data_IF_734220551075
#
_entry.id   IF_734220551075
#
_cell.length_a   1.000
_cell.length_b   1.000
_cell.length_c   1.000
_cell.angle_alpha   90.00
_cell.angle_beta   90.00
_cell.angle_gamma   90.00
#
_symmetry.space_group_name_H-M   'P 1'
#
loop_
_entity.id
_entity.type
_entity.pdbx_description
1 polymer ?
#
# COMPACT_ATOMS: atom_id res chain seq x y z
N UNK A 1 51.74 -34.13 -4.82
CA UNK A 1 50.68 -33.57 -6.13
C UNK A 1 49.42 -33.61 -4.93
N UNK A 2 49.04 -32.90 -3.97
CA UNK A 2 47.76 -32.42 -3.33
C UNK A 2 46.76 -32.13 -4.26
N UNK A 3 45.56 -32.78 -4.43
CA UNK A 3 44.54 -32.17 -5.10
C UNK A 3 43.59 -31.24 -3.95
N UNK A 4 43.60 -29.98 -4.14
CA UNK A 4 42.59 -29.19 -3.32
C UNK A 4 41.08 -29.77 -3.93
N UNK A 5 40.28 -29.88 -2.85
CA UNK A 5 38.73 -30.22 -3.70
C UNK A 5 38.30 -28.61 -2.86
N UNK A 6 37.70 -27.78 -3.78
CA UNK A 6 36.94 -26.78 -3.32
C UNK A 6 35.55 -26.89 -3.46
N UNK A 7 35.21 -26.65 -2.24
CA UNK A 7 33.41 -27.02 -2.54
C UNK A 7 32.67 -26.23 -2.82
N UNK A 8 31.69 -26.69 -3.91
CA UNK A 8 31.26 -26.12 -4.77
C UNK A 8 30.27 -25.39 -3.68
N UNK A 9 30.31 -24.33 -3.30
CA UNK A 9 29.33 -23.02 -2.76
C UNK A 9 27.82 -23.16 -3.25
N UNK A 10 26.75 -23.66 -3.36
CA UNK A 10 25.54 -23.34 -4.20
C UNK A 10 24.97 -22.53 -3.43
N UNK A 11 25.04 -21.24 -3.92
CA UNK A 11 24.25 -20.13 -3.73
C UNK A 11 22.95 -20.53 -4.07
N UNK A 12 22.08 -21.23 -3.07
CA UNK A 12 20.57 -21.13 -2.54
C UNK A 12 20.61 -19.77 -2.95
N UNK A 13 19.73 -19.79 -4.31
CA UNK A 13 18.80 -18.23 -3.94
C UNK A 13 18.11 -18.04 -2.70
N UNK A 14 18.37 -16.96 -1.82
CA UNK A 14 17.65 -16.46 -0.70
C UNK A 14 16.01 -16.49 -2.07
N UNK A 15 15.26 -16.75 -1.99
CA UNK A 15 14.09 -16.39 -2.43
C UNK A 15 13.55 -15.18 -0.96
N UNK A 16 13.83 -14.17 -1.58
CA UNK A 16 13.36 -13.26 -0.81
C UNK A 16 11.65 -13.36 -0.75
N UNK A 17 11.18 -14.18 0.65
CA UNK A 17 9.62 -14.15 0.89
C UNK A 17 9.31 -12.73 0.89
N UNK A 18 8.52 -12.38 -0.64
CA UNK A 18 7.93 -10.61 -0.16
C UNK A 18 6.97 -11.23 0.73
N UNK A 19 7.85 -10.43 1.86
CA UNK A 19 6.37 -10.71 2.91
C UNK A 19 5.36 -9.55 2.83
N UNK A 20 4.35 -10.45 2.86
CA UNK A 20 2.85 -9.65 3.20
C UNK A 20 2.54 -8.93 4.80
N UNK A 21 3.19 -9.12 5.46
CA UNK A 21 3.82 -8.58 6.81
C UNK A 21 4.55 -7.47 6.68
N UNK A 22 4.06 -6.81 8.19
CA UNK A 22 5.21 -5.71 8.00
C UNK A 22 6.69 -6.00 8.84
N UNK A 23 7.52 -4.80 7.44
CA UNK A 23 8.81 -4.90 6.80
C UNK A 23 9.05 -5.82 5.73
N UNK A 24 8.07 -6.70 5.31
CA UNK A 24 7.78 -7.48 4.06
C UNK A 24 7.84 -6.65 2.80
N UNK A 25 8.40 -7.01 1.65
CA UNK A 25 7.66 -5.53 0.16
C UNK A 25 6.33 -6.21 -0.31
N UNK A 26 5.31 -5.35 -0.35
CA UNK A 26 4.02 -5.23 -0.74
C UNK A 26 4.25 -6.04 -2.34
N UNK A 27 3.41 -7.03 -2.42
CA UNK A 27 3.29 -7.86 -3.91
C UNK A 27 2.99 -6.59 -4.75
N UNK A 28 3.35 -6.43 -5.78
CA UNK A 28 3.11 -5.96 -6.95
C UNK A 28 2.02 -6.07 -7.42
N UNK A 29 0.62 -5.30 -8.21
CA UNK A 29 -0.34 -5.30 -8.93
C UNK A 29 -0.66 -4.84 -9.97
N UNK A 30 -1.58 -4.81 -10.57
CA UNK A 30 -2.32 -4.44 -11.78
C UNK A 30 -3.72 -3.94 -11.84
N UNK A 31 -4.63 -2.86 -11.20
CA UNK A 31 -5.59 -3.29 -11.03
C UNK A 31 -6.68 -2.20 -11.96
N UNK A 32 -7.76 -2.31 -12.41
CA UNK A 32 -8.61 -1.64 -12.47
C UNK A 32 -9.64 -0.36 -12.17
N UNK A 33 -9.45 0.52 -12.59
CA UNK A 33 -9.70 1.55 -11.86
C UNK A 33 -11.26 1.92 -12.53
N UNK A 34 -12.35 2.75 -11.49
CA UNK A 34 -14.16 2.75 -11.71
C UNK A 34 -13.97 3.66 -12.76
N UNK A 35 -12.91 4.89 -12.82
CA UNK A 35 -13.26 5.83 -14.21
C UNK A 35 -12.43 5.22 -15.30
N UNK A 36 -11.87 3.83 -15.39
CA UNK A 36 -11.48 3.44 -16.74
C UNK A 36 -9.96 3.69 -16.66
N UNK A 37 -9.25 2.91 -17.26
CA UNK A 37 -7.83 2.64 -16.89
C UNK A 37 -7.18 1.55 -16.13
N UNK A 38 -5.97 1.92 -15.61
CA UNK A 38 -5.47 0.99 -14.65
C UNK A 38 -4.41 1.55 -13.47
N UNK A 39 -4.33 1.18 -12.43
CA UNK A 39 -3.29 1.48 -11.73
C UNK A 39 -2.28 0.41 -10.93
N UNK A 40 -1.03 0.49 -11.49
CA UNK A 40 -0.11 -0.50 -10.76
C UNK A 40 0.72 -0.15 -9.69
N UNK A 41 0.57 -0.78 -8.50
CA UNK A 41 1.15 -0.54 -7.12
C UNK A 41 2.62 -0.18 -7.37
N UNK A 42 3.51 -0.44 -7.47
CA UNK A 42 4.94 -0.15 -8.45
C UNK A 42 4.93 1.09 -8.54
N UNK A 43 4.17 1.55 -9.39
CA UNK A 43 4.15 3.03 -9.97
C UNK A 43 3.79 3.73 -9.20
N UNK A 44 3.49 3.59 -8.04
CA UNK A 44 3.41 4.93 -6.80
C UNK A 44 4.46 4.83 -6.11
N UNK A 45 5.63 4.12 -6.23
CA UNK A 45 6.91 4.56 -5.55
C UNK A 45 7.48 6.03 -5.51
N UNK A 46 7.61 5.98 -4.53
CA UNK A 46 8.16 7.66 -3.23
C UNK A 46 6.98 8.63 -2.97
N UNK A 47 5.46 7.64 -2.81
CA UNK A 47 4.61 8.14 -2.05
C UNK A 47 3.92 6.86 -1.33
N UNK A 48 3.85 6.80 0.38
CA UNK A 48 3.15 6.22 1.26
C UNK A 48 1.56 5.97 0.47
N UNK A 49 1.34 4.58 0.46
CA UNK A 49 -0.01 4.27 -0.31
C UNK A 49 -0.69 3.89 0.85
N UNK A 50 -2.38 4.51 1.44
CA UNK A 50 -3.20 3.46 2.10
C UNK A 50 -3.81 2.59 0.88
N UNK A 51 -4.38 1.26 1.46
CA UNK A 51 -4.56 0.50 0.37
C UNK A 51 -6.31 0.40 1.44
N UNK A 52 -7.35 0.25 1.35
CA UNK A 52 -8.51 -0.02 2.08
C UNK A 52 -9.39 -0.96 0.92
N UNK A 53 -8.78 -2.66 1.11
CA UNK A 53 -9.88 -3.45 0.46
C UNK A 53 -10.94 -3.82 1.79
N UNK A 54 -12.39 -3.61 0.68
CA UNK A 54 -13.34 -3.41 0.96
C UNK A 54 -14.86 -4.10 0.19
N UNK A 55 -15.56 -4.92 0.72
CA UNK A 55 -16.60 -5.68 0.03
C UNK A 55 -17.83 -4.25 0.09
N UNK A 56 -18.21 -4.83 -0.75
CA UNK A 56 -19.66 -3.83 -1.12
C UNK A 56 -20.35 -3.89 0.02
N UNK A 57 -20.83 -4.69 1.10
CA UNK A 57 -21.90 -4.45 2.29
C UNK A 57 -21.53 -4.22 3.03
N UNK A 58 -20.03 -3.84 3.72
CA UNK A 58 -19.26 -3.25 4.43
C UNK A 58 -18.74 -1.92 4.32
N UNK A 59 -19.01 -1.18 2.72
CA UNK A 59 -18.56 0.07 2.65
C UNK A 59 -19.58 0.81 3.44
N UNK A 60 -20.97 0.30 3.61
CA UNK A 60 -22.65 0.88 4.51
C UNK A 60 -22.01 1.43 5.97
N UNK A 61 -21.07 0.98 6.68
CA UNK A 61 -21.30 0.59 7.82
C UNK A 61 -19.81 1.62 9.06
N UNK A 62 -18.94 2.19 8.22
CA UNK A 62 -17.56 2.80 8.96
C UNK A 62 -17.06 3.48 8.25
N UNK A 63 -16.89 2.31 6.90
CA UNK A 63 -15.30 3.21 6.46
C UNK A 63 -15.19 4.52 5.45
N UNK A 64 -16.89 4.84 5.04
CA UNK A 64 -16.63 6.12 4.71
C UNK A 64 -16.44 7.66 5.61
N UNK A 65 -15.91 6.82 7.07
CA UNK A 65 -15.21 8.13 7.54
C UNK A 65 -13.70 8.46 7.73
N UNK A 66 -13.02 7.08 7.28
CA UNK A 66 -11.52 7.36 7.23
C UNK A 66 -11.47 7.54 5.93
N UNK A 67 -11.88 7.19 5.04
CA UNK A 67 -11.73 8.15 3.52
C UNK A 67 -11.46 9.42 3.82
N UNK A 68 -13.16 10.09 4.13
CA UNK A 68 -13.16 11.30 4.17
C UNK A 68 -11.69 11.61 5.25
N UNK A 69 -11.43 11.51 6.20
CA UNK A 69 -10.62 12.13 7.30
C UNK A 69 -8.95 11.45 6.96
N UNK A 70 -8.64 10.37 6.08
CA UNK A 70 -7.47 10.13 5.68
C UNK A 70 -6.93 10.99 4.57
N UNK A 71 -7.81 11.43 3.86
CA UNK A 71 -8.45 11.82 2.03
C UNK A 71 -7.86 13.50 2.49
N UNK A 72 -8.18 13.93 3.50
CA UNK A 72 -8.60 15.35 4.14
C UNK A 72 -7.17 15.50 4.76
N UNK A 73 -6.68 14.77 5.05
CA UNK A 73 -5.47 15.06 6.27
C UNK A 73 -4.00 15.13 5.57
N UNK A 74 -3.64 13.75 4.63
CA UNK A 74 -2.92 13.42 3.83
C UNK A 74 -2.91 13.64 2.44
N UNK A 75 -3.44 13.80 1.92
CA UNK A 75 -3.45 14.25 0.39
C UNK A 75 -2.59 14.86 -0.06
N UNK A 76 -2.57 16.10 0.44
CA UNK A 76 -1.68 17.47 0.59
C UNK A 76 -0.46 16.88 0.96
N UNK A 77 -0.36 16.11 1.28
CA UNK A 77 1.60 15.50 1.94
C UNK A 77 1.89 14.44 1.19
N UNK A 78 0.96 14.19 0.08
CA UNK A 78 1.66 13.18 -0.76
C UNK A 78 1.60 11.37 -0.45
N UNK A 79 0.16 11.28 0.18
CA UNK A 79 0.00 9.82 0.52
C UNK A 79 -1.14 10.02 -0.59
N UNK A 80 -0.92 8.61 -0.83
CA UNK A 80 -2.36 8.16 -2.05
C UNK A 80 -2.90 6.96 -1.31
N UNK A 81 -4.79 7.57 -1.81
CA UNK A 81 -5.28 6.48 -1.26
C UNK A 81 -5.70 5.34 -1.59
N UNK A 82 -5.92 4.08 -1.83
CA UNK A 82 -6.44 3.31 -3.29
C UNK A 82 -7.76 2.67 -2.19
N UNK A 83 -9.01 2.44 -2.73
CA UNK A 83 -10.35 1.82 -2.29
C UNK A 83 -10.37 0.60 -3.23
N UNK A 84 -10.13 -0.43 -2.60
CA UNK A 84 -10.03 -1.67 -3.84
C UNK A 84 -11.00 -2.71 -3.63
N UNK A 85 -12.28 -2.56 -4.06
CA UNK A 85 -13.28 -3.23 -3.69
C UNK A 85 -13.22 -5.07 -4.42
N UNK A 86 -13.61 -5.57 -3.52
CA UNK A 86 -13.51 -6.93 -3.21
C UNK A 86 -14.63 -7.99 -2.87
N UNK A 87 -14.48 -8.97 -3.58
CA UNK A 87 -15.31 -9.86 -3.12
C UNK A 87 -16.18 -10.13 -4.57
N UNK A 88 -17.61 -11.21 -4.59
CA UNK A 88 -18.58 -11.60 -6.05
C UNK A 88 -18.51 -10.41 -6.76
N UNK A 89 -19.04 -9.31 -5.75
CA UNK A 89 -19.76 -8.10 -6.63
C UNK A 89 -18.00 -7.05 -7.31
N UNK A 90 -17.26 -7.03 -7.01
CA UNK A 90 -16.27 -6.20 -7.57
C UNK A 90 -15.96 -6.12 -8.57
N UNK A 91 -17.04 -5.86 -9.49
CA UNK A 91 -17.73 -4.96 -10.84
C UNK A 91 -17.07 -3.78 -11.22
N UNK A 92 -16.32 -3.21 -11.72
CA UNK A 92 -16.38 -1.95 -12.46
C UNK A 92 -17.53 -1.23 -12.13
N UNK A 93 -18.84 -1.38 -12.50
CA UNK A 93 -20.14 -0.74 -12.00
C UNK A 93 -20.50 -0.65 -10.47
N UNK A 94 -19.93 -1.66 -9.73
CA UNK A 94 -20.24 -1.49 -8.48
C UNK A 94 -18.78 -0.81 -7.55
N UNK A 95 -18.09 -0.69 -8.24
CA UNK A 95 -16.73 0.36 -8.29
C UNK A 95 -17.13 1.82 -8.27
N UNK A 96 -17.85 1.95 -9.33
CA UNK A 96 -18.06 3.48 -9.94
C UNK A 96 -19.44 3.80 -8.96
N UNK A 97 -20.42 2.86 -8.55
CA UNK A 97 -21.79 3.30 -7.52
C UNK A 97 -20.75 3.51 -6.38
N UNK A 98 -19.61 3.05 -5.97
CA UNK A 98 -19.29 3.07 -4.68
C UNK A 98 -18.71 4.49 -4.50
N UNK A 99 -17.78 4.59 -5.40
CA UNK A 99 -17.56 6.15 -5.37
C UNK A 99 -18.47 7.16 -5.78
N UNK A 100 -19.36 7.23 -6.25
CA UNK A 100 -20.35 7.72 -6.21
C UNK A 100 -21.23 8.35 -5.16
N UNK A 101 -21.82 7.02 -4.87
CA UNK A 101 -22.62 6.92 -3.35
C UNK A 101 -21.90 8.28 -2.51
N UNK A 102 -20.60 7.28 -2.11
CA UNK A 102 -19.80 8.01 -1.21
C UNK A 102 -18.85 9.79 -1.30
N UNK A 103 -19.32 9.42 -2.86
CA UNK A 103 -18.86 11.08 -3.47
C UNK A 103 -17.06 10.92 -2.72
N UNK A 104 -16.84 9.81 -3.21
CA UNK A 104 -14.69 9.94 -2.56
C UNK A 104 -14.52 10.26 -4.20
N UNK A 105 -13.26 11.15 -3.65
CA UNK A 105 -12.13 11.83 -4.92
C UNK A 105 -10.95 11.20 -4.88
N UNK A 106 -10.77 10.25 -4.55
CA UNK A 106 -9.58 9.53 -4.27
C UNK A 106 -9.93 8.32 -5.31
N UNK A 107 -8.95 7.41 -5.88
CA UNK A 107 -8.52 6.47 -6.58
C UNK A 107 -9.40 4.96 -6.07
N UNK A 108 -10.19 4.79 -6.87
CA UNK A 108 -11.51 3.29 -6.38
C UNK A 108 -10.97 2.62 -7.45
N UNK A 109 -10.95 1.27 -6.83
CA UNK A 109 -10.59 -0.18 -8.25
C UNK A 109 -11.17 -1.45 -7.71
N UNK A 110 -11.21 -2.20 -8.49
CA UNK A 110 -12.19 -3.53 -8.38
C UNK A 110 -10.82 -4.87 -8.54
N UNK A 111 -11.02 -5.59 -7.76
CA UNK A 111 -10.24 -6.90 -7.91
C UNK A 111 -11.53 -7.87 -7.84
N UNK A 112 -11.78 -8.16 -9.53
CA UNK A 112 -12.97 -8.86 -9.88
C UNK A 112 -12.72 -10.44 -9.83
N UNK A 113 -11.54 -10.72 -10.28
CA UNK A 113 -11.15 -12.47 -10.13
C UNK A 113 -10.87 -12.43 -8.78
N UNK A 114 -10.50 -11.68 -8.03
CA UNK A 114 -10.07 -11.82 -6.65
C UNK A 114 -8.36 -12.22 -6.01
N UNK A 115 -7.59 -11.86 -7.49
CA UNK A 115 -6.71 -12.34 -7.44
C UNK A 115 -5.52 -11.34 -6.52
N UNK A 116 -5.89 -10.41 -6.19
CA UNK A 116 -5.09 -9.20 -5.15
C UNK A 116 -5.46 -9.52 -3.97
N UNK A 117 -6.99 -9.93 -3.60
CA UNK A 117 -7.36 -9.73 -2.73
C UNK A 117 -6.97 -11.56 -2.18
N UNK A 118 -6.49 -12.28 -3.19
CA UNK A 118 -5.82 -13.79 -2.71
C UNK A 118 -4.74 -13.56 -1.79
N UNK A 119 -3.68 -12.42 -2.23
CA UNK A 119 -2.22 -12.70 -2.20
C UNK A 119 -2.23 -11.91 -0.81
N UNK A 120 -3.23 -10.55 -1.22
CA UNK A 120 -3.24 -9.68 0.39
C UNK A 120 -3.81 -10.15 2.12
N UNK A 121 -4.99 -10.70 1.80
CA UNK A 121 -5.52 -11.67 2.64
C UNK A 121 -5.33 -12.56 2.87
N UNK A 122 -5.09 -13.01 4.37
CA UNK A 122 -5.06 -14.21 4.89
C UNK A 122 -6.33 -15.05 5.50
N UNK A 123 -7.20 -13.65 5.72
CA UNK A 123 -8.81 -13.88 6.14
C UNK A 123 -9.80 -13.45 5.60
N UNK A 124 -11.14 -14.32 5.57
CA UNK A 124 -12.29 -13.44 4.83
C UNK A 124 -12.84 -12.64 5.55
N UNK A 125 -12.10 -11.62 6.44
CA UNK A 125 -12.59 -10.51 7.18
C UNK A 125 -12.30 -9.08 6.28
N UNK A 126 -13.49 -7.95 5.68
CA UNK A 126 -13.00 -7.33 5.69
C UNK A 126 -13.59 -5.96 6.26
N UNK A 127 -13.12 -5.13 6.58
CA UNK A 127 -11.94 -3.88 5.69
C UNK A 127 -11.07 -4.56 6.32
N UNK A 128 -9.70 -4.46 5.19
CA UNK A 128 -8.45 -4.74 5.70
C UNK A 128 -7.33 -3.43 5.15
N UNK A 129 -6.61 -2.91 6.18
CA UNK A 129 -5.67 -1.42 6.06
C UNK A 129 -4.67 -1.78 5.51
N UNK A 130 -4.05 -1.16 5.10
CA UNK A 130 -2.75 -1.58 4.87
C UNK A 130 -1.99 -0.53 4.05
N UNK A 131 -1.08 -0.20 4.85
CA UNK A 131 -0.13 1.19 4.47
C UNK A 131 1.57 0.39 3.32
N UNK A 132 1.53 1.01 2.23
CA UNK A 132 2.46 1.09 1.91
C UNK A 132 3.21 2.19 2.09
N UNK A 133 4.85 1.50 2.52
CA UNK A 133 5.92 2.98 2.36
C UNK A 133 5.72 2.87 1.26
N UNK A 134 6.40 4.84 0.92
CA UNK A 134 7.25 5.29 -0.10
C UNK A 134 8.56 4.20 -0.81
N UNK A 135 9.15 2.76 -0.34
CA UNK A 135 9.90 2.36 -1.43
C UNK A 135 9.28 0.71 -1.20
N UNK A 136 8.06 1.06 -1.00
CA UNK A 136 7.28 -0.64 -1.32
C UNK A 136 7.22 -1.27 -0.75
N UNK A 137 7.55 -1.06 0.63
CA UNK A 137 7.30 -2.12 1.49
C UNK A 137 6.34 -2.04 2.54
N UNK A 138 5.56 -3.19 3.29
CA UNK A 138 4.26 -3.02 3.74
C UNK A 138 4.69 -2.11 5.52
N UNK A 139 4.29 -1.38 5.69
CA UNK A 139 4.77 -0.81 7.37
C UNK A 139 3.68 -0.91 8.22
N UNK A 140 2.24 -0.94 7.91
CA UNK A 140 1.30 -1.54 8.33
C UNK A 140 -0.10 -2.24 7.97
N UNK A 141 -0.88 -2.62 8.77
CA UNK A 141 -2.02 -3.41 8.59
C UNK A 141 -2.48 -3.64 9.71
N UNK A 142 -3.84 -3.53 9.10
CA UNK A 142 -4.82 -4.06 9.91
C UNK A 142 -6.03 -4.65 9.28
N UNK A 143 -6.60 -5.46 10.26
CA UNK A 143 -7.92 -6.00 9.41
C UNK A 143 -9.51 -4.96 10.91
N UNK A 144 -10.35 -4.84 10.23
CA UNK A 144 -10.87 -3.49 10.86
C UNK A 144 -10.71 -2.20 10.13
N UNK A 145 -11.40 -1.13 11.17
CA UNK A 145 -11.18 0.49 10.99
C UNK A 145 -10.56 0.86 12.35
N UNK A 146 -9.16 1.25 12.11
CA UNK A 146 -8.43 1.89 13.14
C UNK A 146 -7.64 3.12 12.32
N UNK A 147 -8.97 4.39 12.41
CA UNK A 147 -8.31 5.45 11.92
C UNK A 147 -7.24 6.59 12.72
N UNK A 148 -7.19 5.83 13.97
CA UNK A 148 -5.58 6.57 14.84
C UNK A 148 -4.34 5.92 14.62
N UNK A 149 -4.83 4.43 14.76
CA UNK A 149 -3.04 3.86 13.91
C UNK A 149 -3.11 4.49 12.84
N UNK A 150 -3.74 4.45 11.75
CA UNK A 150 -3.51 4.98 10.74
C UNK A 150 -2.79 5.83 10.26
N UNK A 151 -3.67 7.16 11.04
CA UNK A 151 -3.10 8.25 11.21
C UNK A 151 -1.49 8.93 11.51
N UNK A 152 -1.47 7.97 12.64
CA UNK A 152 -0.14 8.00 13.65
C UNK A 152 0.74 7.46 12.44
N UNK A 153 0.91 6.29 11.49
CA UNK A 153 1.49 5.29 10.98
C UNK A 153 2.17 6.30 9.71
N UNK A 154 1.10 7.12 8.89
CA UNK A 154 1.36 7.81 7.94
C UNK A 154 1.77 9.20 8.75
N UNK A 155 1.65 10.16 9.32
CA UNK A 155 2.30 10.48 9.68
C UNK A 155 3.50 10.35 10.07
N UNK A 156 4.15 9.24 10.76
CA UNK A 156 5.32 8.56 11.19
C UNK A 156 6.22 8.65 10.11
N UNK A 157 5.70 7.84 8.80
CA UNK A 157 6.67 7.55 7.60
C UNK A 157 6.47 9.03 6.66
N UNK A 158 5.53 9.97 7.05
CA UNK A 158 5.32 11.19 6.47
C UNK A 158 7.20 11.66 6.95
N UNK A 159 7.23 11.81 8.07
CA UNK A 159 7.92 13.31 9.24
C UNK A 159 9.36 12.04 9.03
N UNK A 160 9.60 10.78 8.78
CA UNK A 160 10.88 10.16 8.48
C UNK A 160 11.60 10.40 7.19
N UNK A 161 10.70 10.47 5.68
CA UNK A 161 11.06 10.98 4.55
C UNK A 161 11.27 12.59 4.19
N UNK A 162 10.89 13.08 5.42
CA UNK A 162 11.03 14.94 5.40
C UNK A 162 12.54 14.78 6.16
N UNK A 163 12.95 14.28 7.49
CA UNK A 163 14.20 14.15 8.14
C UNK A 163 15.45 13.31 6.82
N UNK A 164 15.05 12.27 6.54
CA UNK A 164 15.78 12.15 5.54
C UNK A 164 16.78 12.73 4.53
N UNK A 165 15.68 13.32 3.85
CA UNK A 165 15.99 14.12 2.76
C UNK A 165 16.34 15.57 3.30
N UNK A 166 16.29 16.19 4.15
CA UNK A 166 16.83 17.43 4.29
C UNK A 166 18.41 16.59 5.22
N UNK A 167 18.91 15.97 6.18
CA UNK A 167 19.59 15.26 6.57
C UNK A 167 20.67 15.11 5.21
N UNK A 168 20.47 14.22 4.22
CA UNK A 168 21.29 14.08 3.15
C UNK A 168 21.69 15.20 2.91
N UNK A 169 20.96 16.52 2.60
CA UNK A 169 21.17 17.49 2.45
C UNK A 169 21.97 18.52 2.50
N UNK A 170 21.85 18.36 4.01
CA UNK A 170 22.99 19.25 5.14
C UNK A 170 23.88 18.83 5.13
N UNK A 171 24.39 17.17 4.71
CA UNK A 171 25.66 16.72 4.57
C UNK A 171 26.41 17.01 3.29
N UNK A 172 25.40 16.94 2.02
CA UNK A 172 25.98 17.05 0.84
C UNK A 172 27.04 19.14 0.49
N UNK A 173 26.00 19.48 1.57
CA UNK A 173 26.57 21.27 1.69
C UNK A 173 27.74 20.99 2.59
N UNK A 174 27.78 20.52 3.86
CA UNK A 174 29.16 20.00 4.48
C UNK A 174 30.35 19.76 3.13
N UNK A 175 29.85 18.48 2.95
CA UNK A 175 30.98 17.85 1.81
C UNK A 175 31.94 18.64 0.66
N UNK A 176 30.65 19.92 0.13
CA UNK A 176 31.16 20.91 -0.41
C UNK A 176 31.70 22.28 0.01
N UNK A 177 32.30 22.36 1.49
CA UNK A 177 32.62 23.40 1.66
C UNK A 177 34.03 23.28 1.98
N UNK A 178 34.50 22.07 1.77
CA UNK A 178 35.91 21.34 1.73
C UNK A 178 36.61 21.47 0.83
#
# INVERSE_FOLDING_TARGET
MKKILIPLIVLFPVLLFAGEFPGGSATDFSLPTADGGRVTLSSLHGSPVLLNFIEKDDAVFGTFQIERNIQAQFSSRGVVVLTILVGDDATRESAENLRDALHLTHTVLYDEDGSVWGQYSHSSSTPLEIIVSSSGSIAYRTEGVDINSISEKLSQLLSSGIQATTWWRIKELFRKGE
#
